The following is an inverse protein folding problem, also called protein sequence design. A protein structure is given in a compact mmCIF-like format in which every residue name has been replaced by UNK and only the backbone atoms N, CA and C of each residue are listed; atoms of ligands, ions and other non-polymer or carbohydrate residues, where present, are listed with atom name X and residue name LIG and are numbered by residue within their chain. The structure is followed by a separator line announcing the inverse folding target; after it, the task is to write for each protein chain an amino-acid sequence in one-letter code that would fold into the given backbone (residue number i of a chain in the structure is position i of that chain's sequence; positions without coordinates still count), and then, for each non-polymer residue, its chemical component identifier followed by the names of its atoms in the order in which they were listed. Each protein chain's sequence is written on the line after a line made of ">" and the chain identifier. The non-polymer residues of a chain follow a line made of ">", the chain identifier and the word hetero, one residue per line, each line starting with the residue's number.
data_IF_477688771960
#
_entry.id   IF_477688771960
#
_cell.length_a   1.000
_cell.length_b   1.000
_cell.length_c   1.000
_cell.angle_alpha   90.00
_cell.angle_beta   90.00
_cell.angle_gamma   90.00
#
_symmetry.space_group_name_H-M   'P 1'
#
loop_
_entity.id
_entity.type
_entity.pdbx_description
1 polymer ?
#
# COMPACT_ATOMS: atom_id res chain seq x y z
N UNK A 1 12.78 23.84 -8.81
CA UNK A 1 11.91 23.53 -7.80
C UNK A 1 11.44 21.88 -8.70
N UNK A 2 11.15 21.65 -9.76
CA UNK A 2 11.25 20.87 -11.22
C UNK A 2 11.60 18.95 -10.44
N UNK A 3 13.27 18.99 -10.03
CA UNK A 3 13.78 18.00 -9.63
C UNK A 3 13.47 17.68 -8.42
N UNK A 4 13.10 18.46 -7.73
CA UNK A 4 12.11 17.79 -5.94
C UNK A 4 11.29 17.22 -6.36
N UNK A 5 10.74 17.34 -7.33
CA UNK A 5 8.83 17.00 -7.64
C UNK A 5 9.35 15.63 -8.44
N UNK A 6 10.63 15.39 -9.50
CA UNK A 6 10.92 14.47 -10.15
C UNK A 6 11.20 13.54 -9.05
N UNK A 7 12.17 13.29 -8.25
CA UNK A 7 12.91 12.88 -7.58
C UNK A 7 11.77 12.02 -6.41
N UNK A 8 10.86 12.73 -6.33
CA UNK A 8 9.46 12.61 -5.39
C UNK A 8 8.97 11.79 -5.92
N UNK A 9 8.31 12.00 -7.20
CA UNK A 9 7.61 10.36 -7.88
C UNK A 9 8.64 9.45 -8.33
N UNK A 10 9.46 9.35 -8.68
CA UNK A 10 10.57 7.98 -8.95
C UNK A 10 10.75 7.49 -7.82
N UNK A 11 11.05 8.10 -6.67
CA UNK A 11 11.23 7.23 -5.58
C UNK A 11 9.86 6.65 -5.23
N UNK A 12 8.41 7.52 -5.03
CA UNK A 12 7.07 7.01 -4.80
C UNK A 12 7.00 5.49 -5.95
N UNK A 13 7.13 5.84 -7.32
CA UNK A 13 6.71 4.69 -8.31
C UNK A 13 7.50 3.93 -7.76
N UNK A 14 8.82 3.49 -7.94
CA UNK A 14 9.64 2.73 -7.65
C UNK A 14 9.07 1.67 -6.30
N UNK A 15 8.68 2.89 -5.41
CA UNK A 15 8.54 2.08 -4.18
C UNK A 15 7.25 1.51 -3.95
N UNK A 16 6.19 1.74 -4.89
CA UNK A 16 5.06 1.02 -5.38
C UNK A 16 4.95 -0.18 -5.90
N UNK A 17 5.95 0.41 -6.72
CA UNK A 17 5.79 -0.92 -8.12
C UNK A 17 6.83 -2.36 -7.24
N UNK A 18 7.49 -1.90 -6.63
CA UNK A 18 8.25 -2.69 -5.23
C UNK A 18 7.12 -3.36 -4.23
N UNK A 19 6.90 -2.55 -3.26
CA UNK A 19 5.77 -3.19 -2.94
C UNK A 19 4.58 -4.10 -3.14
N UNK A 20 4.42 -3.42 -3.94
CA UNK A 20 2.83 -4.52 -4.75
C UNK A 20 3.51 -5.42 -5.35
N UNK A 21 4.78 -5.61 -6.12
CA UNK A 21 5.23 -7.22 -6.32
C UNK A 21 5.40 -7.65 -5.07
N UNK A 22 5.97 -6.89 -4.09
CA UNK A 22 6.42 -8.43 -3.02
C UNK A 22 4.91 -8.73 -2.15
N UNK A 23 3.93 -7.60 -2.21
CA UNK A 23 2.85 -8.56 -1.50
C UNK A 23 2.06 -9.10 -2.44
N UNK A 24 1.83 -9.23 -3.53
CA UNK A 24 1.57 -10.42 -4.54
C UNK A 24 2.29 -11.46 -4.10
N UNK A 25 3.78 -11.63 -4.21
CA UNK A 25 4.56 -12.52 -3.57
C UNK A 25 4.30 -13.38 -2.63
N UNK A 26 4.28 -12.65 -1.34
CA UNK A 26 3.60 -12.41 -0.15
C UNK A 26 2.38 -13.59 0.01
N UNK A 27 1.27 -12.55 -0.80
CA UNK A 27 -0.14 -13.19 -0.63
C UNK A 27 -0.53 -14.41 -1.05
N UNK A 28 0.37 -14.69 -2.62
CA UNK A 28 0.53 -16.14 -3.10
C UNK A 28 1.26 -17.26 -2.61
N UNK A 29 2.52 -17.33 -2.18
CA UNK A 29 3.04 -18.13 -1.15
C UNK A 29 2.80 -18.49 0.03
N UNK A 30 2.11 -17.37 1.30
CA UNK A 30 2.47 -17.31 2.61
C UNK A 30 1.34 -17.54 3.02
N UNK A 31 0.16 -17.52 2.39
CA UNK A 31 -1.64 -17.28 2.95
C UNK A 31 -1.51 -18.62 3.29
N UNK A 32 -2.29 -18.93 4.75
CA UNK A 32 -2.90 -19.70 4.91
C UNK A 32 -4.27 -20.30 4.23
N UNK A 33 -4.86 -21.78 4.18
CA UNK A 33 -5.59 -22.38 3.44
C UNK A 33 -7.27 -21.54 4.20
N UNK A 34 -6.84 -20.89 5.51
CA UNK A 34 -8.17 -20.49 5.89
C UNK A 34 -8.32 -18.79 5.58
N UNK A 35 -7.49 -18.05 5.27
CA UNK A 35 -7.89 -16.76 4.33
C UNK A 35 -7.49 -16.71 2.80
N UNK A 36 -7.53 -17.85 2.25
CA UNK A 36 -7.22 -17.74 0.76
C UNK A 36 -8.43 -17.23 -0.28
N UNK A 37 -9.25 -17.31 0.02
CA UNK A 37 -10.37 -16.08 -0.58
C UNK A 37 -9.94 -14.97 -0.44
N UNK A 38 -9.41 -13.98 0.77
CA UNK A 38 -9.14 -13.05 1.14
C UNK A 38 -7.84 -12.92 0.34
N UNK A 39 -6.88 -13.89 0.31
CA UNK A 39 -5.41 -13.65 -0.43
C UNK A 39 -6.28 -13.35 -1.89
N UNK A 40 -6.94 -13.79 -2.65
CA UNK A 40 -7.44 -13.49 -4.03
C UNK A 40 -7.67 -12.28 -4.26
N UNK A 41 -8.49 -11.56 -3.63
CA UNK A 41 -8.96 -10.07 -3.26
C UNK A 41 -7.87 -9.21 -3.15
N UNK A 42 -6.85 -9.82 -1.95
CA UNK A 42 -5.65 -8.83 -1.95
C UNK A 42 -4.46 -9.02 -2.94
N UNK A 43 -4.70 -9.90 -4.18
CA UNK A 43 -3.82 -9.89 -5.00
C UNK A 43 -4.17 -8.88 -6.51
N UNK A 44 -5.62 -8.69 -6.28
CA UNK A 44 -6.33 -8.41 -7.54
C UNK A 44 -5.61 -6.60 -7.21
N UNK A 45 -6.13 -6.34 -5.57
CA UNK A 45 -6.21 -5.30 -5.24
C UNK A 45 -4.11 -4.78 -5.60
N UNK A 46 -3.29 -5.54 -5.21
CA UNK A 46 -1.64 -5.94 -5.33
C UNK A 46 -1.41 -5.70 -6.90
N UNK A 47 -2.05 -6.21 -7.49
CA UNK A 47 -1.74 -6.16 -9.07
C UNK A 47 -2.65 -4.76 -9.79
N UNK A 48 -3.59 -4.21 -9.41
CA UNK A 48 -4.11 -3.13 -9.93
C UNK A 48 -3.17 -2.27 -9.59
N UNK A 49 -2.62 -1.98 -7.61
CA UNK A 49 -1.56 -0.94 -7.51
C UNK A 49 -0.58 -0.96 -8.24
N UNK A 50 -0.06 -1.94 -8.56
CA UNK A 50 1.37 -2.48 -9.26
C UNK A 50 1.36 -1.73 -10.69
N UNK A 51 0.02 -2.18 -11.56
CA UNK A 51 -0.04 -1.57 -13.07
C UNK A 51 -0.24 0.14 -12.50
N UNK A 52 -0.88 0.52 -12.01
CA UNK A 52 -0.90 1.51 -11.73
C UNK A 52 0.63 2.71 -11.50
N UNK A 53 1.30 2.22 -10.70
CA UNK A 53 2.47 2.39 -10.48
C UNK A 53 3.59 2.05 -11.72
N UNK A 54 3.43 1.18 -12.19
CA UNK A 54 4.19 0.73 -13.06
C UNK A 54 3.98 1.50 -14.14
N UNK A 55 2.52 2.29 -15.02
CA UNK A 55 1.83 2.99 -16.18
C UNK A 55 2.55 4.42 -15.68
N UNK A 56 2.28 4.74 -14.55
CA UNK A 56 2.85 6.39 -13.86
C UNK A 56 4.75 6.47 -14.43
N UNK A 57 5.12 5.84 -14.26
CA UNK A 57 6.81 5.81 -14.62
C UNK A 57 6.93 5.90 -15.77
N UNK A 58 5.84 5.49 -17.00
CA UNK A 58 5.66 5.89 -18.76
C UNK A 58 4.92 7.33 -18.73
N UNK A 59 4.45 7.42 -17.74
CA UNK A 59 3.32 8.74 -18.02
C UNK A 59 2.29 8.95 -18.51
N UNK A 60 2.22 6.93 -19.07
CA UNK A 60 1.02 6.45 -19.64
C UNK A 60 -0.78 6.33 -19.07
N UNK A 61 -0.50 6.71 -18.16
CA UNK A 61 -1.86 6.66 -16.71
C UNK A 61 -2.47 7.69 -17.34
N UNK A 62 -1.71 8.78 -17.26
CA UNK A 62 -2.52 9.99 -17.65
C UNK A 62 -2.83 10.72 -19.05
N UNK A 63 -2.19 9.66 -19.85
CA UNK A 63 -2.49 10.03 -21.11
C UNK A 63 -4.29 8.95 -21.37
N UNK A 64 -4.33 7.93 -20.77
CA UNK A 64 -5.42 7.22 -21.08
C UNK A 64 -7.00 7.63 -21.11
N UNK A 65 -7.04 8.28 -19.97
CA UNK A 65 -8.30 8.80 -19.29
C UNK A 65 -8.88 9.99 -20.55
N UNK A 66 -7.71 10.70 -20.68
CA UNK A 66 -8.18 12.42 -21.49
C UNK A 66 -7.69 11.84 -23.32
N UNK A 67 -6.91 10.81 -23.53
CA UNK A 67 -6.45 11.01 -24.75
C UNK A 67 -6.68 11.01 -26.24
N UNK A 68 -8.17 11.16 -26.59
CA UNK A 68 -9.15 11.67 -27.24
C UNK A 68 -8.71 13.45 -27.33
N UNK A 69 -8.65 14.11 -26.49
CA UNK A 69 -8.49 15.47 -26.19
C UNK A 69 -7.12 16.61 -25.64
N UNK A 70 -5.74 15.84 -25.96
CA UNK A 70 -4.91 16.16 -26.21
C UNK A 70 -4.54 17.01 -27.62
N UNK A 71 -4.51 18.53 -27.04
CA UNK A 71 -4.20 19.09 -28.40
C UNK A 71 -2.38 19.08 -28.03
N UNK A 72 -1.57 18.71 -29.77
CA UNK A 72 -0.48 18.39 -29.73
C UNK A 72 0.53 20.35 -29.28
N UNK A 73 1.75 20.54 -29.03
CA UNK A 73 2.63 21.52 -28.76
C UNK A 73 2.61 22.76 -29.54
N UNK A 74 2.24 22.53 -30.95
CA UNK A 74 1.78 23.83 -31.54
C UNK A 74 0.73 24.61 -31.31
N UNK A 75 -0.28 24.09 -30.80
CA UNK A 75 -1.47 24.76 -30.34
C UNK A 75 -1.58 24.70 -29.26
N UNK A 76 -1.17 24.10 -28.02
CA UNK A 76 -0.86 24.30 -27.14
C UNK A 76 0.08 25.71 -26.04
N UNK A 77 0.95 25.67 -27.11
CA UNK A 77 1.98 26.36 -26.61
C UNK A 77 2.01 28.02 -26.83
N UNK A 78 1.29 28.30 -27.74
CA UNK A 78 0.61 29.81 -27.78
C UNK A 78 -0.30 30.46 -26.62
N UNK A 79 -0.88 29.77 -26.17
CA UNK A 79 -2.03 29.24 -25.19
C UNK A 79 -1.38 29.54 -23.41
N UNK A 80 -0.46 28.96 -23.40
CA UNK A 80 0.20 28.71 -22.58
C UNK A 80 1.39 30.17 -22.30
N UNK A 81 1.47 30.22 -23.30
CA UNK A 81 2.31 31.73 -22.58
C UNK A 81 1.69 32.87 -22.73
N UNK A 82 0.70 32.90 -23.10
CA UNK A 82 -0.79 33.51 -23.08
C UNK A 82 -1.12 33.90 -21.56
N UNK A 83 -1.20 32.47 -20.77
CA UNK A 83 -1.93 32.52 -19.74
C UNK A 83 -0.69 32.41 -18.67
N UNK A 84 0.35 31.75 -18.56
CA UNK A 84 1.15 31.69 -18.16
C UNK A 84 2.52 32.24 -18.35
N UNK A 85 2.87 33.83 -18.27
CA UNK A 85 3.94 34.29 -18.43
C UNK A 85 5.13 34.17 -17.77
N UNK A 86 5.46 33.34 -16.42
CA UNK A 86 6.05 33.60 -15.72
C UNK A 86 6.80 31.89 -15.86
N UNK A 87 6.18 30.94 -16.88
CA UNK A 87 6.80 29.86 -17.25
C UNK A 87 7.98 29.62 -18.08
N UNK A 88 8.82 29.14 -18.10
CA UNK A 88 10.01 29.36 -18.76
C UNK A 88 9.74 27.80 -20.09
N UNK A 89 9.10 28.31 -20.94
CA UNK A 89 8.89 27.28 -22.16
C UNK A 89 9.60 26.79 -23.31
N UNK A 90 11.07 27.47 -22.90
CA UNK A 90 11.99 27.36 -24.22
C UNK A 90 13.14 26.72 -23.30
N UNK A 91 13.51 26.29 -22.20
CA UNK A 91 14.22 25.33 -21.62
C UNK A 91 13.63 23.87 -21.28
N UNK A 92 12.29 24.03 -21.21
CA UNK A 92 12.00 22.32 -21.27
C UNK A 92 11.34 21.79 -22.92
N UNK A 93 12.21 21.39 -22.92
CA UNK A 93 12.62 20.35 -24.18
C UNK A 93 11.79 18.91 -24.14
N UNK A 94 10.41 19.03 -23.36
CA UNK A 94 9.77 17.89 -23.17
C UNK A 94 8.60 18.07 -24.12
N UNK A 95 7.39 17.24 -24.08
CA UNK A 95 5.90 16.85 -24.66
C UNK A 95 5.52 18.26 -23.68
N UNK A 96 5.08 18.75 -23.98
CA UNK A 96 4.41 19.97 -23.86
C UNK A 96 2.74 19.22 -24.53
N UNK A 97 1.70 18.53 -23.56
CA UNK A 97 0.25 18.51 -24.87
C UNK A 97 -0.66 18.82 -23.54
N UNK A 98 -1.91 19.37 -23.99
CA UNK A 98 -2.75 19.70 -22.97
C UNK A 98 -4.32 19.92 -23.40
N UNK A 99 -5.36 20.27 -22.28
CA UNK A 99 -6.75 19.93 -22.69
C UNK A 99 -6.76 21.83 -22.89
N UNK A 100 -6.89 22.14 -24.33
CA UNK A 100 -7.15 23.59 -24.87
C UNK A 100 -8.67 24.07 -24.15
N UNK A 101 -9.70 22.67 -24.53
CA UNK A 101 -11.08 23.41 -23.54
C UNK A 101 -11.25 22.13 -22.27
N UNK A 102 -11.48 23.01 -21.39
CA UNK A 102 -12.44 21.88 -20.24
C UNK A 102 -13.46 21.52 -20.54
N UNK A 103 -14.49 22.59 -20.87
CA UNK A 103 -15.66 22.60 -21.37
C UNK A 103 -16.23 21.65 -21.94
N UNK A 104 -15.32 20.98 -23.41
CA UNK A 104 -15.60 20.20 -24.03
C UNK A 104 -15.99 18.97 -23.32
N UNK A 105 -16.67 18.31 -24.18
CA UNK A 105 -17.81 16.93 -23.44
C UNK A 105 -16.76 16.05 -23.29
N UNK A 106 -15.80 15.54 -23.64
CA UNK A 106 -15.02 14.73 -22.88
C UNK A 106 -13.94 15.20 -21.83
N UNK A 107 -13.45 16.14 -21.67
CA UNK A 107 -12.67 17.23 -20.79
C UNK A 107 -13.61 16.96 -19.59
N UNK A 108 -15.04 17.13 -19.98
CA UNK A 108 -15.68 17.46 -18.72
C UNK A 108 -16.18 15.94 -18.10
N UNK A 109 -16.73 15.25 -19.28
CA UNK A 109 -16.40 13.85 -18.75
C UNK A 109 -15.28 13.50 -18.08
N UNK A 110 -14.08 13.22 -17.81
CA UNK A 110 -12.92 12.89 -17.56
C UNK A 110 -13.02 13.75 -16.10
N UNK A 111 -13.11 15.10 -15.92
CA UNK A 111 -13.51 15.94 -14.49
C UNK A 111 -14.25 15.25 -13.85
N UNK A 112 -15.48 15.08 -14.14
CA UNK A 112 -16.33 14.39 -13.97
C UNK A 112 -16.43 13.36 -13.15
N UNK A 113 -15.60 12.34 -14.04
CA UNK A 113 -15.56 11.05 -13.54
C UNK A 113 -14.37 11.07 -12.31
N UNK A 114 -13.43 11.85 -12.53
CA UNK A 114 -12.39 12.00 -11.76
C UNK A 114 -12.66 12.38 -10.21
N UNK A 115 -13.61 13.65 -10.30
CA UNK A 115 -14.23 14.34 -9.35
C UNK A 115 -15.56 14.12 -8.69
N UNK A 116 -16.12 13.45 -9.05
CA UNK A 116 -17.59 13.34 -8.38
C UNK A 116 -17.87 11.91 -8.06
N UNK A 117 -17.65 11.11 -8.26
CA UNK A 117 -17.31 9.50 -7.90
C UNK A 117 -17.06 9.58 -6.03
N UNK A 118 -16.02 10.59 -5.74
CA UNK A 118 -14.88 10.70 -4.98
C UNK A 118 -15.80 10.57 -3.37
N UNK A 119 -16.70 11.36 -3.67
CA UNK A 119 -17.75 11.87 -2.50
C UNK A 119 -18.77 10.69 -2.19
N UNK A 120 -19.28 10.15 -3.23
CA UNK A 120 -20.59 8.61 -2.81
C UNK A 120 -19.69 8.07 -2.46
N UNK A 121 -18.31 7.31 -3.53
CA UNK A 121 -17.92 6.56 -3.26
C UNK A 121 -17.10 5.86 -1.61
N UNK A 122 -16.45 7.44 -1.22
CA UNK A 122 -16.09 7.29 0.25
C UNK A 122 -17.02 7.42 1.21
N UNK A 123 -18.15 7.91 1.21
CA UNK A 123 -19.41 7.67 1.68
C UNK A 123 -19.93 6.40 1.16
N UNK A 124 -19.53 5.84 0.77
CA UNK A 124 -20.26 3.99 0.88
C UNK A 124 -19.29 3.40 0.98
N UNK A 125 -17.56 3.09 1.21
CA UNK A 125 -16.43 2.94 2.07
C UNK A 125 -17.11 2.80 3.35
N UNK A 126 -17.34 4.20 3.56
CA UNK A 126 -17.58 4.17 5.30
C UNK A 126 -18.84 3.58 5.93
N UNK A 127 -19.58 3.89 5.10
CA UNK A 127 -20.92 3.00 5.52
C UNK A 127 -21.27 1.31 5.67
N UNK A 128 -20.31 0.82 4.31
CA UNK A 128 -20.60 -0.52 4.38
C UNK A 128 -19.24 -0.74 5.39
N UNK A 129 -17.87 -0.56 5.77
CA UNK A 129 -17.06 -0.39 7.04
C UNK A 129 -18.00 -0.83 7.61
N UNK A 130 -19.46 0.36 8.10
CA UNK A 130 -20.21 0.03 9.52
C UNK A 130 -20.75 -1.30 9.63
N UNK A 131 -21.71 -1.60 8.56
CA UNK A 131 -22.39 -2.20 8.10
C UNK A 131 -21.26 -3.76 8.55
N UNK A 132 -20.29 -4.23 8.12
CA UNK A 132 -19.70 -5.31 7.92
C UNK A 132 -18.99 -4.82 9.61
N UNK A 133 -18.68 -4.22 9.95
CA UNK A 133 -18.37 -4.32 11.79
C UNK A 133 -19.33 -4.82 12.07
N UNK A 134 -20.88 -4.10 12.03
CA UNK A 134 -21.96 -4.64 13.03
C UNK A 134 -22.61 -5.96 12.53
N UNK A 135 -22.28 -6.41 11.14
CA UNK A 135 -22.37 -7.66 10.79
C UNK A 135 -21.72 -9.02 11.31
N UNK A 136 -20.54 -8.47 11.33
CA UNK A 136 -19.40 -9.22 12.59
C UNK A 136 -19.68 -9.63 13.73
N UNK A 137 -20.31 -8.60 14.25
CA UNK A 137 -20.34 -8.51 15.92
C UNK A 137 -21.63 -9.35 16.34
N UNK A 138 -23.00 -9.27 15.06
CA UNK A 138 -24.09 -10.01 14.96
C UNK A 138 -23.49 -11.48 15.43
N UNK A 139 -23.22 -11.82 14.17
CA UNK A 139 -22.46 -13.17 14.43
C UNK A 139 -21.07 -13.60 14.81
N UNK A 140 -20.67 -12.56 15.85
CA UNK A 140 -19.49 -13.55 16.34
C UNK A 140 -19.57 -14.94 17.34
N UNK A 141 -20.80 -14.84 17.97
CA UNK A 141 -20.98 -16.29 18.51
C UNK A 141 -21.33 -17.22 17.31
N UNK A 142 -21.19 -17.47 16.25
CA UNK A 142 -21.54 -18.48 15.62
C UNK A 142 -20.58 -18.89 14.56
N UNK A 143 -18.70 -18.16 14.36
CA UNK A 143 -17.81 -17.85 13.63
C UNK A 143 -16.76 -18.28 14.89
N UNK A 144 -16.13 -19.67 13.73
CA UNK A 144 -14.58 -20.54 14.80
C UNK A 144 -13.61 -18.72 15.32
N UNK A 145 -13.08 -19.20 16.22
CA UNK A 145 -12.00 -18.40 16.34
C UNK A 145 -10.89 -17.88 15.22
N UNK A 146 -10.38 -19.13 14.12
CA UNK A 146 -9.67 -18.47 13.25
C UNK A 146 -10.19 -17.51 12.27
N UNK A 147 -11.40 -18.14 12.50
CA UNK A 147 -12.00 -17.12 11.04
C UNK A 147 -12.24 -15.45 11.78
N UNK A 148 -12.94 -15.73 12.60
CA UNK A 148 -13.39 -14.14 13.23
C UNK A 148 -11.60 -13.43 13.62
N UNK A 149 -10.62 -14.36 13.31
CA UNK A 149 -9.04 -13.46 13.85
C UNK A 149 -8.91 -12.89 12.44
N UNK A 150 -9.19 -13.69 10.98
CA UNK A 150 -8.68 -13.50 9.72
C UNK A 150 -10.25 -12.25 9.12
N UNK A 151 -11.43 -11.81 9.28
CA UNK A 151 -12.17 -10.99 9.21
C UNK A 151 -11.15 -9.55 9.54
N UNK A 152 -11.10 -10.24 11.15
CA UNK A 152 -11.03 -8.69 12.38
C UNK A 152 -9.40 -8.42 11.36
N UNK A 153 -8.07 -9.25 11.46
CA UNK A 153 -6.97 -8.92 10.20
C UNK A 153 -7.45 -7.72 9.36
N UNK A 154 -8.70 -8.42 8.11
CA UNK A 154 -8.31 -7.89 6.94
C UNK A 154 -9.45 -5.75 7.16
N UNK A 155 -10.13 -6.41 8.21
CA UNK A 155 -10.96 -5.32 8.69
C UNK A 155 -10.29 -4.09 8.63
N UNK A 156 -8.79 -4.74 9.76
CA UNK A 156 -8.12 -3.75 10.23
C UNK A 156 -7.54 -3.00 8.91
N UNK A 157 -7.13 -3.61 8.20
CA UNK A 157 -6.71 -3.26 6.98
C UNK A 157 -7.39 -2.53 5.94
N UNK A 158 -8.67 -2.69 6.09
CA UNK A 158 -9.18 -1.82 4.83
C UNK A 158 -10.01 -1.12 5.58
N UNK A 159 -9.91 -0.57 6.88
CA UNK A 159 -10.00 0.59 7.86
C UNK A 159 -8.75 1.59 7.66
N UNK A 160 -7.83 1.25 7.54
CA UNK A 160 -6.75 2.31 7.43
C UNK A 160 -6.80 2.80 5.97
N UNK A 161 -6.58 1.22 4.68
CA UNK A 161 -6.81 1.88 3.62
C UNK A 161 -8.37 2.91 3.62
N UNK A 162 -9.12 2.68 4.10
CA UNK A 162 -10.57 3.35 4.11
C UNK A 162 -10.02 4.89 3.79
N UNK A 163 -8.81 5.90 5.10
CA UNK A 163 -8.19 7.09 4.88
C UNK A 163 -7.37 7.17 3.49
N UNK A 164 -7.03 6.09 3.01
CA UNK A 164 -5.72 6.17 1.57
C UNK A 164 -6.51 7.09 0.58
N UNK A 165 -8.02 7.18 0.18
CA UNK A 165 -8.64 8.03 -0.41
C UNK A 165 -8.53 9.53 -0.41
N UNK A 166 -8.22 9.68 1.03
CA UNK A 166 -8.15 11.20 1.25
C UNK A 166 -7.15 11.99 0.42
N UNK A 167 -6.18 11.63 0.43
CA UNK A 167 -4.97 12.15 -0.80
C UNK A 167 -5.29 12.66 -1.97
N UNK A 168 -6.53 11.59 -2.64
CA UNK A 168 -7.41 11.72 -3.82
C UNK A 168 -8.19 13.20 -3.99
N UNK A 169 -8.81 12.74 -2.38
CA UNK A 169 -9.19 14.32 -1.57
C UNK A 169 -8.67 15.85 -1.96
N UNK A 170 -7.23 15.15 -1.07
CA UNK A 170 -6.52 16.83 -1.66
C UNK A 170 -5.92 16.71 -2.98
N UNK A 171 -5.85 16.01 -3.82
CA UNK A 171 -5.87 16.15 -5.39
C UNK A 171 -6.87 16.72 -5.85
N UNK A 172 -8.16 16.74 -5.45
CA UNK A 172 -9.04 17.11 -6.39
C UNK A 172 -9.22 18.76 -5.88
N UNK A 173 -9.02 18.94 -4.51
CA UNK A 173 -9.37 20.16 -3.88
C UNK A 173 -7.72 21.15 -4.68
N UNK A 174 -7.12 20.46 -4.51
CA UNK A 174 -5.88 21.14 -5.02
C UNK A 174 -6.65 21.86 -6.68
N UNK A 175 -7.03 20.52 -7.29
CA UNK A 175 -7.42 20.67 -9.15
C UNK A 175 -8.17 21.73 -8.91
N UNK A 176 -8.89 21.78 -8.63
CA UNK A 176 -10.75 22.64 -8.06
C UNK A 176 -9.79 24.13 -7.76
N UNK A 177 -8.95 24.28 -7.09
CA UNK A 177 -8.00 25.77 -6.48
C UNK A 177 -7.73 26.19 -7.83
N UNK A 178 -7.05 25.30 -8.00
CA UNK A 178 -6.36 25.68 -9.55
C UNK A 178 -7.17 26.13 -10.87
N UNK A 179 -8.29 25.59 -10.90
CA UNK A 179 -9.22 25.88 -11.96
C UNK A 179 -9.68 27.19 -11.68
N UNK A 180 -10.09 27.45 -10.55
CA UNK A 180 -10.97 29.07 -10.07
C UNK A 180 -10.10 29.75 -10.19
N UNK A 181 -8.86 29.56 -10.47
CA UNK A 181 -8.22 30.78 -10.77
C UNK A 181 -7.53 31.81 -9.45
N UNK A 182 -7.76 30.76 -8.69
CA UNK A 182 -7.62 31.77 -6.99
C UNK A 182 -5.75 31.46 -6.68
N UNK A 183 -5.51 30.21 -7.25
CA UNK A 183 -3.81 30.36 -7.04
C UNK A 183 -3.79 29.67 -8.21
N UNK A 184 -2.68 29.87 -8.92
CA UNK A 184 -2.21 29.57 -9.92
C UNK A 184 -0.55 29.30 -9.35
N UNK A 185 -0.46 28.33 -9.44
CA UNK A 185 1.26 27.82 -9.09
C UNK A 185 1.81 26.74 -9.13
N UNK A 186 2.95 25.92 -10.36
CA UNK A 186 3.60 25.07 -10.65
C UNK A 186 3.07 23.92 -9.30
N UNK A 187 3.68 24.44 -8.33
CA UNK A 187 3.48 23.38 -6.82
C UNK A 187 2.15 23.38 -6.83
N UNK A 188 1.03 23.99 -6.94
CA UNK A 188 -0.08 23.46 -7.00
C UNK A 188 -0.58 22.25 -8.13
N UNK A 189 0.00 22.49 -9.21
CA UNK A 189 -0.26 21.23 -10.57
C UNK A 189 0.49 19.77 -9.86
N UNK A 190 1.75 19.86 -9.37
CA UNK A 190 2.59 19.03 -9.00
C UNK A 190 2.34 18.43 -8.00
N UNK A 191 1.36 18.99 -6.48
CA UNK A 191 0.49 18.47 -5.26
C UNK A 191 -0.70 17.64 -5.97
N UNK A 192 -1.21 17.69 -7.11
CA UNK A 192 -2.43 17.30 -7.51
C UNK A 192 -1.97 15.45 -7.89
N UNK A 193 -0.53 15.59 -8.58
CA UNK A 193 -0.27 14.90 -8.93
C UNK A 193 0.95 13.65 -7.75
N UNK A 194 1.16 14.20 -7.16
CA UNK A 194 2.10 14.04 -5.84
C UNK A 194 1.62 13.21 -4.74
N UNK A 195 0.23 13.69 -4.78
CA UNK A 195 -1.08 13.23 -3.90
C UNK A 195 -1.20 11.85 -4.37
N UNK A 196 -1.68 11.72 -5.50
CA UNK A 196 -2.01 10.44 -6.11
C UNK A 196 -1.52 9.02 -6.31
N UNK A 197 0.13 9.46 -6.44
CA UNK A 197 0.66 8.24 -6.59
C UNK A 197 1.10 7.34 -5.29
N UNK A 198 0.62 8.35 -4.11
CA UNK A 198 1.10 7.87 -2.33
C UNK A 198 -0.21 6.97 -2.68
N UNK A 199 -1.49 7.11 -3.37
CA UNK A 199 -2.33 6.33 -2.86
C UNK A 199 -2.01 4.28 -3.59
N UNK A 200 -1.70 3.97 -4.52
CA UNK A 200 -1.46 3.05 -4.47
C UNK A 200 0.25 2.43 -4.01
N UNK A 201 1.14 3.31 -3.62
CA UNK A 201 2.16 2.91 -3.07
C UNK A 201 1.80 1.93 -1.49
N UNK A 202 1.20 3.11 -0.45
CA UNK A 202 0.77 3.08 0.67
C UNK A 202 -0.30 1.96 1.25
N UNK A 203 -1.39 1.26 -0.04
CA UNK A 203 -2.04 0.34 0.15
C UNK A 203 -1.52 -1.03 0.36
N UNK A 204 -0.27 -1.52 -0.23
CA UNK A 204 0.77 -2.47 0.00
C UNK A 204 0.91 -2.57 1.59
N UNK A 205 1.30 -1.50 1.77
CA UNK A 205 1.86 -1.16 3.36
C UNK A 205 0.90 -1.49 4.50
N UNK A 206 -0.04 -1.08 4.08
CA UNK A 206 -1.33 -1.76 4.86
C UNK A 206 -1.23 -3.36 5.35
N UNK A 207 -1.72 -3.81 4.18
CA UNK A 207 -1.53 -5.59 3.98
C UNK A 207 -0.40 -6.01 4.75
N UNK A 208 1.08 -5.81 4.18
CA UNK A 208 1.93 -6.09 4.70
C UNK A 208 2.29 -5.90 6.41
N UNK A 209 1.59 -4.80 7.16
CA UNK A 209 1.93 -4.54 8.09
C UNK A 209 0.76 -5.02 8.99
N UNK A 210 -1.26 -5.48 8.85
CA UNK A 210 -1.90 -5.97 9.21
C UNK A 210 -2.57 -7.22 9.01
N UNK A 211 -1.79 -8.02 7.77
CA UNK A 211 -2.14 -8.95 8.05
C UNK A 211 -0.82 -9.92 8.28
N UNK A 212 -1.20 -10.79 9.58
CA UNK A 212 -0.38 -11.65 10.72
C UNK A 212 0.29 -12.51 10.00
N UNK A 213 0.12 -13.17 9.12
CA UNK A 213 0.50 -14.34 8.00
C UNK A 213 1.83 -13.60 7.52
N UNK A 214 1.54 -12.20 7.05
CA UNK A 214 2.65 -11.62 6.15
C UNK A 214 3.58 -10.77 6.68
N UNK A 215 3.15 -10.44 7.65
CA UNK A 215 4.11 -9.57 8.53
C UNK A 215 5.25 -10.04 9.45
N UNK A 216 5.02 -11.60 9.24
CA UNK A 216 5.59 -12.77 10.63
C UNK A 216 6.72 -13.47 9.39
N UNK A 217 6.25 -13.30 8.00
CA UNK A 217 7.03 -13.83 7.22
C UNK A 217 7.98 -12.54 6.80
N UNK A 218 7.89 -11.34 6.59
CA UNK A 218 8.88 -10.24 6.60
C UNK A 218 10.01 -10.47 8.04
N UNK A 219 9.51 -10.15 9.38
CA UNK A 219 9.97 -10.39 10.54
C UNK A 219 11.16 -11.78 10.54
N UNK A 220 10.54 -12.50 10.07
CA UNK A 220 11.76 -13.96 9.79
C UNK A 220 12.78 -13.70 8.78
N UNK A 221 12.65 -12.75 7.86
CA UNK A 221 13.21 -12.93 6.94
C UNK A 221 14.30 -11.41 6.94
N UNK A 222 13.73 -10.59 7.81
CA UNK A 222 14.66 -9.16 8.50
C UNK A 222 15.73 -10.20 9.50
N UNK A 223 15.12 -10.86 10.48
CA UNK A 223 16.14 -11.31 11.46
C UNK A 223 16.93 -12.27 10.65
N UNK A 224 16.91 -12.74 9.82
CA UNK A 224 17.74 -13.44 9.05
C UNK A 224 18.46 -12.92 8.80
N UNK A 225 18.52 -12.08 7.75
CA UNK A 225 19.22 -10.99 6.81
C UNK A 225 20.42 -10.23 7.87
N UNK A 226 19.92 -9.69 9.13
CA UNK A 226 20.41 -9.20 10.34
C UNK A 226 21.15 -9.99 11.05
N UNK A 227 20.63 -11.21 11.52
CA UNK A 227 21.62 -12.59 11.76
C UNK A 227 22.75 -12.71 10.83
N UNK A 228 22.71 -13.04 10.08
CA UNK A 228 23.82 -12.67 8.79
C UNK A 228 24.56 -11.88 9.12
N UNK A 229 24.67 -10.28 8.96
CA UNK A 229 25.46 -9.65 9.56
C UNK A 229 26.39 -9.50 10.87
N UNK A 230 25.82 -10.33 11.81
CA UNK A 230 26.40 -10.83 13.25
C UNK A 230 26.99 -11.98 13.51
N UNK A 231 27.44 -12.51 12.71
CA UNK A 231 27.95 -14.03 12.44
C UNK A 231 29.81 -13.95 12.14
N UNK A 232 30.16 -12.37 12.55
CA UNK A 232 31.58 -12.05 12.31
C UNK A 232 32.75 -12.10 13.30
N UNK A 233 31.92 -11.85 14.34
CA UNK A 233 32.66 -11.94 15.82
C UNK A 233 32.31 -12.12 17.17
N UNK A 234 32.52 -13.41 17.85
CA UNK A 234 31.99 -14.09 19.35
C UNK A 234 31.51 -15.42 18.71
N UNK A 235 32.10 -16.58 18.52
CA UNK A 235 32.61 -17.80 18.91
C UNK A 235 33.71 -18.25 19.22
N UNK A 236 34.70 -18.08 20.25
CA UNK A 236 35.79 -18.77 20.69
C UNK A 236 35.83 -18.78 22.31
N UNK A 237 36.33 -19.35 22.95
CA UNK A 237 36.42 -19.61 24.63
C UNK A 237 35.15 -18.92 25.25
N UNK A 238 35.05 -20.08 25.75
CA UNK A 238 35.29 -20.85 27.02
C UNK A 238 34.62 -22.22 27.08
N UNK A 239 34.53 -23.52 26.96
CA UNK A 239 34.70 -24.94 27.00
C UNK A 239 35.87 -25.05 27.77
N UNK A 240 35.55 -25.27 29.25
CA UNK A 240 36.48 -26.06 30.35
C UNK A 240 36.59 -25.61 31.65
N UNK A 241 35.97 -25.50 32.43
CA UNK A 241 35.74 -25.82 33.56
C UNK A 241 34.71 -26.62 34.64
N UNK A 242 34.53 -28.03 34.86
CA UNK A 242 33.95 -28.85 35.77
C UNK A 242 34.02 -30.41 35.66
N UNK A 243 35.39 -30.48 36.40
CA UNK A 243 35.64 -32.26 36.92
C UNK A 243 36.25 -31.91 37.88
N UNK A 244 35.10 -32.44 39.04
CA UNK A 244 35.59 -33.39 40.59
C UNK A 244 34.32 -33.35 41.04
N UNK A 245 34.04 -34.79 41.65
CA UNK A 245 33.27 -34.73 43.01
C UNK A 245 31.53 -35.12 43.03
N UNK A 246 31.61 -36.27 42.96
CA UNK A 246 30.38 -37.20 43.67
C UNK A 246 30.65 -38.67 43.58
N UNK A 247 31.12 -39.68 44.29
CA UNK A 247 31.09 -41.39 44.10
C UNK A 247 29.83 -41.33 44.99
N UNK A 248 29.42 -43.19 44.05
CA UNK A 248 28.98 -44.12 44.67
C UNK A 248 27.95 -43.88 46.16
N UNK A 249 26.54 -44.17 45.93
CA UNK A 249 26.03 -45.66 45.97
C UNK A 249 25.25 -46.14 46.99
N UNK A 250 24.77 -46.99 47.42
CA UNK A 250 24.11 -48.32 46.50
C UNK A 250 22.47 -48.88 46.43
N UNK A 251 22.21 -49.71 45.65
CA UNK A 251 21.16 -50.73 45.58
C UNK A 251 19.88 -51.00 46.97
N UNK A 252 18.69 -51.21 46.27
CA UNK A 252 18.35 -51.90 46.07
C UNK A 252 16.70 -52.41 46.45
N UNK A 253 15.90 -52.28 44.73
CA UNK A 253 14.61 -53.49 44.85
C UNK A 253 13.77 -53.71 45.79
N UNK A 254 12.40 -53.67 45.68
CA UNK A 254 11.09 -54.83 45.75
C UNK A 254 10.34 -54.69 46.17
N UNK A 255 9.28 -55.09 44.66
CA UNK A 255 8.04 -55.49 45.15
C UNK A 255 6.42 -55.14 45.74
N UNK A 256 5.37 -54.71 44.82
CA UNK A 256 4.20 -55.28 45.36
C UNK A 256 3.11 -56.54 45.24
N UNK A 257 2.52 -56.76 45.90
CA UNK A 257 0.76 -56.20 45.94
C UNK A 257 -0.34 -56.33 47.02
N UNK A 258 -1.11 -55.72 46.96
CA UNK A 258 -2.45 -55.31 47.41
C UNK A 258 -2.74 -56.74 48.81
N UNK A 259 -3.93 -56.24 49.17
CA UNK A 259 -5.62 -56.67 50.39
C UNK A 259 -5.01 -56.72 51.68
N UNK A 260 -6.21 -56.00 52.67
CA UNK A 260 -7.72 -56.25 53.07
C UNK A 260 -7.92 -55.33 53.79
N UNK A 261 -9.35 -55.14 53.62
CA UNK A 261 -10.31 -54.61 54.51
C UNK A 261 -10.23 -54.97 56.20
N UNK A 262 -10.62 -53.46 56.82
CA UNK A 262 -11.60 -53.71 57.83
C UNK A 262 -12.36 -52.89 57.47
#
# INVERSE_FOLDING_TARGET
>A
MLIVFEIWHWIWAISGCGLNLLLVYVAVFKSPKAIRSYATLIINFAITDFVECFFDWFIQIRQLTYWLNFAPRDEVLPLARKWFPDYNFDEETGVISGILDVTSLWAAYGIFHLCFPIFPVYVAIFVLRRKIIQHLNANAAMMTKETKAAHSQLLRALTIQACIPAFMGIAVCSYLLGQSGVVQSPILEYTVFSALIMMPTLSPVTYLFFVKPYRQYLMRVFEKSVGKGGKGSTVSKTARFDSSGGHAGPHSQFETPATTVQ
#
